data_IF_829230615498
#
_entry.id   IF_829230615498
#
_cell.length_a   1.000
_cell.length_b   1.000
_cell.length_c   1.000
_cell.angle_alpha   90.00
_cell.angle_beta   90.00
_cell.angle_gamma   90.00
#
_symmetry.space_group_name_H-M   'P 1'
#
loop_
_entity.id
_entity.type
_entity.pdbx_description
1 polymer ?
#
# COMPACT_ATOMS: atom_id res chain seq x y z
N UNK A 1 -22.48 24.07 53.83
CA UNK A 1 -21.17 24.55 52.80
C UNK A 1 -20.55 23.95 51.55
N UNK A 2 -21.45 23.59 50.63
CA UNK A 2 -21.16 23.04 49.47
C UNK A 2 -19.62 23.46 48.59
N UNK A 3 -18.59 22.52 49.25
CA UNK A 3 -17.58 22.99 48.47
C UNK A 3 -17.52 23.06 46.37
N UNK A 4 -16.95 24.24 46.30
CA UNK A 4 -16.83 24.18 44.89
C UNK A 4 -16.13 23.37 44.01
N UNK A 5 -15.15 22.98 45.30
CA UNK A 5 -13.92 22.17 44.24
C UNK A 5 -14.56 20.95 43.53
N UNK A 6 -15.68 20.21 44.26
CA UNK A 6 -15.54 18.78 43.17
C UNK A 6 -16.58 19.31 42.11
N UNK A 7 -17.11 20.46 41.94
CA UNK A 7 -17.67 20.80 40.70
C UNK A 7 -16.90 20.80 39.58
N UNK A 8 -15.55 21.35 39.75
CA UNK A 8 -14.64 21.65 38.78
C UNK A 8 -13.90 20.14 38.35
N UNK A 9 -13.72 19.74 39.20
CA UNK A 9 -12.86 18.18 39.08
C UNK A 9 -13.73 17.30 37.98
N UNK A 10 -15.00 17.10 38.06
CA UNK A 10 -15.88 16.47 37.16
C UNK A 10 -16.04 17.48 36.05
N UNK A 11 -16.35 18.21 36.03
CA UNK A 11 -16.05 19.12 34.59
C UNK A 11 -14.74 18.61 34.08
N UNK A 12 -13.52 19.19 34.14
CA UNK A 12 -12.32 18.41 33.69
C UNK A 12 -12.23 17.49 33.25
N UNK A 13 -12.51 16.19 33.93
CA UNK A 13 -12.63 14.55 33.84
C UNK A 13 -13.99 14.57 32.36
N UNK A 14 -14.83 15.22 32.10
CA UNK A 14 -16.07 14.68 31.23
C UNK A 14 -15.35 15.33 29.77
N UNK A 15 -14.31 16.76 30.10
CA UNK A 15 -13.81 17.28 28.73
C UNK A 15 -12.95 16.22 27.98
N UNK A 16 -12.42 15.56 29.03
CA UNK A 16 -10.68 14.59 28.12
C UNK A 16 -11.43 13.70 27.83
N UNK A 17 -12.83 13.42 27.97
CA UNK A 17 -13.02 11.97 27.58
C UNK A 17 -13.86 12.34 26.19
N UNK A 18 -14.29 13.34 26.40
CA UNK A 18 -14.70 13.85 24.70
C UNK A 18 -13.57 14.02 23.66
N UNK A 19 -12.75 14.35 24.08
CA UNK A 19 -11.58 15.23 23.49
C UNK A 19 -10.87 13.38 22.78
N UNK A 20 -10.83 12.10 23.72
CA UNK A 20 -10.42 11.22 23.10
C UNK A 20 -11.14 9.99 22.71
N UNK A 21 -12.59 10.43 22.16
CA UNK A 21 -13.73 9.76 21.38
C UNK A 21 -13.51 10.41 19.99
N UNK A 22 -13.22 11.91 19.84
CA UNK A 22 -13.32 12.48 18.96
C UNK A 22 -12.03 12.45 18.22
N UNK A 23 -10.64 11.58 18.55
CA UNK A 23 -9.49 11.31 18.08
C UNK A 23 -9.59 9.71 17.46
N UNK A 24 -10.34 9.18 18.28
CA UNK A 24 -10.45 7.66 18.02
C UNK A 24 -11.40 7.58 16.54
N UNK A 25 -12.14 8.36 16.82
CA UNK A 25 -13.76 8.26 15.79
C UNK A 25 -11.97 8.85 14.18
N UNK A 26 -11.67 9.98 14.48
CA UNK A 26 -11.05 10.04 13.00
C UNK A 26 -9.77 9.48 12.69
N UNK A 27 -9.35 8.70 13.48
CA UNK A 27 -7.96 7.60 13.48
C UNK A 27 -8.97 6.42 12.34
N UNK A 28 -10.36 6.05 13.18
CA UNK A 28 -10.97 5.04 12.33
C UNK A 28 -11.40 5.55 10.91
N UNK A 29 -11.95 6.57 11.03
CA UNK A 29 -12.45 7.35 9.33
C UNK A 29 -11.07 6.83 8.49
N UNK A 30 -9.80 7.37 8.88
CA UNK A 30 -8.36 7.30 8.27
C UNK A 30 -8.45 5.85 7.36
N UNK A 31 -8.39 4.74 8.86
CA UNK A 31 -8.04 3.25 8.33
C UNK A 31 -9.32 3.04 7.39
N UNK A 32 -10.54 3.49 7.40
CA UNK A 32 -11.78 2.94 6.66
C UNK A 32 -11.50 3.79 5.03
N UNK A 33 -10.86 4.74 4.85
CA UNK A 33 -10.74 5.62 3.98
C UNK A 33 -9.34 5.19 2.99
N UNK A 34 -8.62 4.50 4.05
CA UNK A 34 -7.27 3.29 3.31
C UNK A 34 -7.96 2.03 3.09
N UNK A 35 -8.24 1.65 3.39
CA UNK A 35 -9.28 0.24 3.46
C UNK A 35 -9.83 0.71 1.70
N UNK A 36 -10.49 1.77 1.58
CA UNK A 36 -11.23 2.04 0.62
C UNK A 36 -10.44 2.07 -1.00
N UNK A 37 -9.50 2.85 -0.45
CA UNK A 37 -8.19 3.36 -1.81
C UNK A 37 -7.59 2.32 -1.98
N UNK A 38 -6.71 1.50 -0.93
CA UNK A 38 -6.06 -0.18 -1.03
C UNK A 38 -7.36 -1.03 -2.29
N UNK A 39 -8.28 -0.97 -1.94
CA UNK A 39 -8.98 -1.87 -2.91
C UNK A 39 -9.55 -1.53 -3.96
N UNK A 40 -9.86 -0.03 -3.92
CA UNK A 40 -10.01 0.53 -5.29
C UNK A 40 -9.20 0.74 -6.48
N UNK A 41 -7.93 1.07 -5.95
CA UNK A 41 -6.64 1.69 -6.59
C UNK A 41 -5.94 0.32 -7.21
N UNK A 42 -6.84 -0.92 -6.46
CA UNK A 42 -5.94 -2.38 -7.20
C UNK A 42 -4.24 -2.22 -6.43
N UNK A 43 -4.34 -1.89 -5.12
CA UNK A 43 -3.31 -2.53 -4.49
C UNK A 43 -3.32 -4.38 -4.60
N UNK A 44 -4.09 -4.99 -4.33
CA UNK A 44 -4.32 -5.80 -3.95
C UNK A 44 -4.02 -6.97 -4.67
N UNK A 45 -4.32 -6.67 -6.13
CA UNK A 45 -4.17 -7.37 -7.88
C UNK A 45 -2.82 -8.19 -7.60
N UNK A 46 -1.81 -6.97 -7.39
CA UNK A 46 -0.57 -7.44 -7.18
C UNK A 46 0.06 -7.67 -5.76
N UNK A 47 -0.22 -7.24 -4.74
CA UNK A 47 0.45 -7.32 -4.02
C UNK A 47 -0.34 -7.98 -2.42
N UNK A 48 -1.52 -8.95 -3.29
CA UNK A 48 -1.90 -10.30 -2.28
C UNK A 48 -1.68 -11.22 -2.90
N UNK A 49 -1.47 -12.17 -2.80
CA UNK A 49 -1.31 -13.61 -3.65
C UNK A 49 -2.34 -14.32 -3.86
N UNK A 50 -2.99 -14.68 -5.03
CA UNK A 50 -4.27 -15.12 -5.78
C UNK A 50 -5.22 -14.32 -5.38
N UNK A 51 -5.33 -12.84 -5.05
CA UNK A 51 -6.31 -12.10 -5.00
C UNK A 51 -7.60 -12.04 -6.70
N UNK A 52 -7.08 -11.47 -7.59
CA UNK A 52 -7.27 -11.87 -8.87
C UNK A 52 -8.24 -13.07 -9.15
N UNK A 53 -7.73 -13.98 -9.15
CA UNK A 53 -8.12 -15.42 -9.12
C UNK A 53 -8.95 -15.75 -8.39
N UNK A 54 -9.28 -15.08 -7.04
CA UNK A 54 -10.13 -16.00 -5.93
C UNK A 54 -11.62 -14.39 -5.99
N UNK A 55 -11.33 -13.84 -7.30
CA UNK A 55 -12.30 -12.80 -6.87
C UNK A 55 -12.28 -11.93 -6.04
N UNK A 56 -11.25 -11.74 -5.56
CA UNK A 56 -10.99 -10.74 -4.11
C UNK A 56 -11.42 -11.22 -3.02
N UNK A 57 -11.58 -12.30 -2.63
CA UNK A 57 -11.88 -13.04 -1.90
C UNK A 57 -11.10 -13.65 -0.43
N UNK A 58 -10.17 -13.00 -0.83
CA UNK A 58 -8.89 -12.91 0.11
C UNK A 58 -8.78 -12.46 1.50
N UNK A 59 -9.25 -12.61 2.65
CA UNK A 59 -9.35 -12.74 3.99
C UNK A 59 -8.43 -11.38 4.40
N UNK A 60 -8.95 -9.95 4.84
CA UNK A 60 -8.12 -8.57 5.00
C UNK A 60 -6.93 -9.00 5.49
N UNK A 61 -6.95 -10.31 7.03
CA UNK A 61 -5.76 -10.13 7.68
C UNK A 61 -4.68 -11.09 6.86
N UNK A 62 -5.12 -11.68 5.36
CA UNK A 62 -3.94 -12.22 4.61
C UNK A 62 -3.67 -10.93 3.34
N UNK A 63 -4.29 -9.82 2.94
CA UNK A 63 -3.87 -9.20 2.11
C UNK A 63 -2.44 -8.26 1.97
N UNK A 64 -2.17 -8.11 1.45
CA UNK A 64 -0.93 -6.95 1.11
C UNK A 64 0.48 -7.56 1.61
N UNK A 65 0.75 -9.04 1.36
CA UNK A 65 1.76 -9.42 2.22
C UNK A 65 2.93 -9.48 0.84
N UNK A 66 2.80 -9.32 -0.42
CA UNK A 66 3.38 -9.44 -1.57
C UNK A 66 3.23 -10.85 -2.40
N UNK A 67 3.88 -11.02 -3.07
CA UNK A 67 3.95 -12.11 -3.98
C UNK A 67 5.11 -12.62 -4.47
N UNK A 68 5.40 -13.59 -4.87
CA UNK A 68 6.48 -14.38 -5.43
C UNK A 68 6.55 -14.36 -7.00
N UNK A 69 5.12 -14.22 -7.49
CA UNK A 69 4.83 -14.24 -8.61
C UNK A 69 5.67 -13.30 -9.54
N UNK A 70 6.77 -12.93 -10.31
CA UNK A 70 7.14 -11.95 -10.59
C UNK A 70 6.26 -11.35 -12.02
N UNK A 71 7.10 -10.53 -12.14
CA UNK A 71 6.73 -9.55 -13.31
C UNK A 71 7.87 -9.26 -14.28
N UNK A 72 7.94 -10.02 -15.67
CA UNK A 72 9.23 -9.94 -16.38
C UNK A 72 9.34 -9.10 -17.68
N UNK A 73 10.02 -8.24 -18.15
CA UNK A 73 9.83 -7.18 -18.94
C UNK A 73 11.09 -6.43 -18.92
N UNK A 74 11.36 -5.72 -20.45
CA UNK A 74 12.45 -4.97 -20.72
C UNK A 74 12.94 -4.84 -19.35
N UNK A 75 12.46 -4.05 -18.19
CA UNK A 75 13.11 -3.71 -17.35
C UNK A 75 13.74 -5.15 -16.40
N UNK A 76 13.59 -6.08 -16.73
CA UNK A 76 14.01 -7.25 -15.97
C UNK A 76 13.06 -8.17 -15.22
N UNK A 77 13.01 -8.88 -13.93
CA UNK A 77 11.58 -9.40 -13.36
C UNK A 77 11.59 -7.94 -12.22
N UNK A 78 10.80 -8.03 -11.89
CA UNK A 78 10.03 -6.89 -10.40
C UNK A 78 9.45 -7.53 -10.41
N UNK A 79 9.39 -7.97 -8.63
CA UNK A 79 8.03 -8.47 -7.55
C UNK A 79 7.34 -7.36 -6.82
N UNK A 80 6.00 -7.54 -6.76
CA UNK A 80 5.43 -7.23 -5.29
C UNK A 80 5.56 -6.76 -4.46
N UNK A 81 6.13 -5.88 -3.81
CA UNK A 81 6.28 -6.08 -2.24
C UNK A 81 5.40 -6.38 -1.29
N UNK A 82 5.94 -6.95 -0.24
CA UNK A 82 5.11 -7.05 1.09
C UNK A 82 4.98 -5.25 1.90
N UNK A 83 3.60 -4.85 1.56
CA UNK A 83 3.41 -3.84 1.75
C UNK A 83 3.30 -3.65 3.29
N UNK A 84 2.77 -4.60 4.07
CA UNK A 84 2.67 -5.19 5.56
C UNK A 84 4.13 -4.75 5.98
N UNK A 85 5.08 -4.98 5.63
CA UNK A 85 6.59 -5.13 5.90
C UNK A 85 7.57 -4.06 5.54
N UNK A 86 6.86 -3.33 4.42
CA UNK A 86 7.33 -1.87 3.99
C UNK A 86 6.82 -0.88 4.77
N UNK A 87 5.25 -1.08 5.20
CA UNK A 87 4.84 0.11 6.22
C UNK A 87 5.76 -0.18 7.50
N UNK A 88 5.59 -1.38 7.96
CA UNK A 88 6.43 -1.41 9.22
C UNK A 88 7.94 -0.87 9.51
N UNK A 89 8.46 -0.44 8.22
CA UNK A 89 10.17 -0.20 8.41
C UNK A 89 9.74 1.05 7.56
N UNK A 90 8.56 1.83 7.47
CA UNK A 90 8.09 2.94 7.26
C UNK A 90 7.85 3.91 7.75
N UNK A 91 8.25 5.42 8.86
CA UNK A 91 7.62 6.63 9.37
C UNK A 91 6.17 6.54 8.03
N UNK A 92 5.21 7.38 8.65
CA UNK A 92 4.84 7.90 7.54
C UNK A 92 5.62 8.89 7.20
N UNK A 93 6.36 10.07 6.92
CA UNK A 93 6.49 10.88 6.52
C UNK A 93 7.41 10.29 4.64
N UNK A 94 8.36 9.24 6.13
CA UNK A 94 9.17 8.43 4.80
C UNK A 94 8.42 7.84 3.50
N UNK A 95 7.30 7.58 3.97
CA UNK A 95 5.68 6.82 3.16
C UNK A 95 5.77 7.50 1.90
N UNK A 96 5.12 9.00 2.33
CA UNK A 96 4.67 10.09 1.62
C UNK A 96 5.75 10.25 0.39
N UNK A 97 6.95 10.59 0.70
CA UNK A 97 8.47 10.47 0.39
C UNK A 97 8.20 9.21 -0.63
N UNK A 98 8.54 8.00 -0.44
CA UNK A 98 8.18 7.24 -1.00
C UNK A 98 7.20 6.81 -2.53
N UNK A 99 6.03 7.39 -2.27
CA UNK A 99 5.02 6.96 -2.97
C UNK A 99 5.53 8.27 -4.05
N UNK A 100 6.21 9.28 -4.17
CA UNK A 100 6.63 10.37 -4.96
C UNK A 100 7.05 10.22 -5.89
N UNK A 101 8.20 8.80 -5.66
CA UNK A 101 9.35 8.60 -6.42
C UNK A 101 8.87 7.11 -7.69
N UNK A 102 9.37 7.53 -8.56
CA UNK A 102 9.24 6.40 -10.14
C UNK A 102 9.66 5.10 -9.23
N UNK A 103 9.28 3.87 -9.59
CA UNK A 103 8.54 2.45 -8.97
C UNK A 103 9.07 1.75 -10.59
N UNK A 104 9.64 0.51 -10.38
CA UNK A 104 9.62 -0.26 -11.60
C UNK A 104 8.35 -0.76 -12.13
N UNK A 105 8.21 -0.66 -13.52
CA UNK A 105 7.13 -1.23 -14.13
C UNK A 105 6.98 -3.01 -13.36
N UNK A 106 5.89 -3.55 -13.57
CA UNK A 106 4.52 -3.09 -14.10
C UNK A 106 3.85 -1.66 -12.69
N UNK A 107 4.56 -1.71 -11.82
CA UNK A 107 3.76 -0.85 -10.59
C UNK A 107 3.62 0.68 -11.30
N UNK A 108 1.72 1.01 -11.23
CA UNK A 108 1.86 2.17 -11.74
C UNK A 108 1.70 2.76 -10.71
N UNK A 109 3.10 3.40 -10.31
CA UNK A 109 3.77 4.69 -9.41
C UNK A 109 3.02 5.63 -9.60
N UNK A 110 2.38 6.03 -10.67
CA UNK A 110 1.97 7.89 -11.26
C UNK A 110 1.13 7.67 -10.69
N UNK A 111 0.07 6.43 -10.19
CA UNK A 111 -1.41 6.52 -9.32
C UNK A 111 -0.86 6.79 -7.67
N UNK A 112 0.40 6.50 -7.28
CA UNK A 112 0.36 6.87 -6.05
C UNK A 112 1.12 7.95 -6.14
N UNK A 113 1.84 8.77 -7.16
CA UNK A 113 2.25 10.31 -7.05
C UNK A 113 0.70 11.24 -7.16
N UNK A 114 -0.21 10.93 -7.83
CA UNK A 114 -1.02 11.73 -8.11
C UNK A 114 -2.28 11.57 -6.83
N UNK A 115 -2.53 10.69 -6.03
CA UNK A 115 -2.89 10.89 -4.52
C UNK A 115 -2.17 12.22 -3.66
N UNK A 116 -3.59 12.35 -3.13
CA UNK A 116 -2.95 13.41 -2.18
C UNK A 116 -2.43 13.01 -0.87
N UNK A 117 -2.05 13.67 -0.36
CA UNK A 117 -0.74 13.73 1.02
C UNK A 117 -1.73 13.08 1.98
N UNK A 118 -3.12 13.43 2.03
CA UNK A 118 -3.98 12.81 2.72
C UNK A 118 -4.54 11.26 3.05
N UNK A 119 -4.82 10.86 1.35
CA UNK A 119 -4.99 9.65 0.83
C UNK A 119 -3.96 9.01 1.22
N UNK A 120 -2.81 9.48 0.72
CA UNK A 120 -1.18 8.60 1.01
C UNK A 120 -1.11 8.32 2.57
N UNK A 121 -1.42 9.27 3.78
CA UNK A 121 -1.72 9.19 4.87
C UNK A 121 -2.95 8.06 5.38
N UNK A 122 -3.64 7.57 4.84
CA UNK A 122 -4.99 6.71 5.00
C UNK A 122 -4.60 5.77 4.17
N UNK A 123 -4.26 5.69 3.55
CA UNK A 123 -3.46 4.28 3.13
C UNK A 123 -2.12 3.70 3.92
N UNK A 124 -1.29 4.06 4.49
CA UNK A 124 -0.44 3.97 5.67
C UNK A 124 -1.52 3.81 6.75
N UNK A 125 -1.77 4.45 7.13
CA UNK A 125 -2.80 3.99 8.72
C UNK A 125 -3.55 2.81 8.46
N UNK A 126 -4.30 2.20 7.01
CA UNK A 126 -4.75 1.23 7.07
C UNK A 126 -4.13 -0.16 6.96
N UNK A 127 -2.82 0.18 6.42
CA UNK A 127 -1.70 -1.23 6.32
C UNK A 127 -0.90 -1.30 7.48
N UNK A 128 -0.72 -0.07 8.18
CA UNK A 128 0.16 -0.08 9.51
C UNK A 128 -1.07 -0.69 10.42
N UNK A 129 -2.40 -1.12 10.45
CA UNK A 129 -2.88 -1.37 11.16
C UNK A 129 -3.58 -2.91 11.10
N UNK A 130 -3.02 -3.28 9.66
CA UNK A 130 -3.72 -4.36 9.46
C UNK A 130 -2.22 -5.10 10.24
N UNK A 131 -0.95 -4.35 10.16
CA UNK A 131 0.30 -4.75 10.87
C UNK A 131 1.20 -5.82 10.34
N UNK A 132 2.46 -5.94 10.53
CA UNK A 132 3.11 -6.84 9.60
C UNK A 132 3.02 -8.23 9.87
N UNK A 133 3.04 -9.19 8.79
CA UNK A 133 2.54 -10.44 8.31
C UNK A 133 3.74 -10.98 6.91
N UNK A 134 3.97 -12.15 7.03
CA UNK A 134 4.14 -12.98 5.98
C UNK A 134 6.01 -12.66 5.37
N UNK A 135 6.15 -12.97 4.15
CA UNK A 135 7.93 -12.55 4.40
C UNK A 135 8.41 -11.78 3.36
N UNK A 136 9.37 -11.29 3.40
CA UNK A 136 9.55 -10.33 2.03
C UNK A 136 9.41 -11.01 0.67
N UNK A 137 8.89 -10.44 -0.57
CA UNK A 137 9.01 -10.68 -1.55
C UNK A 137 10.37 -11.14 -1.72
N UNK A 138 10.82 -11.73 -3.31
CA UNK A 138 11.89 -11.65 -3.96
C UNK A 138 12.85 -10.85 -4.25
N UNK A 139 13.69 -10.77 -3.97
CA UNK A 139 14.56 -9.63 -4.91
C UNK A 139 14.39 -9.59 -6.57
N UNK A 140 14.51 -7.91 -7.04
CA UNK A 140 14.68 -7.49 -8.16
C UNK A 140 15.48 -8.50 -8.65
N UNK A 141 15.50 -8.77 -10.21
CA UNK A 141 16.41 -9.36 -10.74
C UNK A 141 16.32 -8.39 -12.21
N UNK A 142 17.78 -8.19 -12.80
CA UNK A 142 18.31 -6.98 -14.32
C UNK A 142 17.90 -8.14 -15.39
N UNK A 143 17.71 -7.43 -16.16
CA UNK A 143 17.43 -7.68 -17.42
C UNK A 143 18.66 -8.62 -17.96
N UNK A 144 18.00 -9.82 -18.40
CA UNK A 144 18.75 -11.17 -18.66
C UNK A 144 18.84 -12.17 -17.88
N UNK A 145 19.03 -11.85 -16.00
CA UNK A 145 19.09 -12.22 -14.89
C UNK A 145 18.04 -13.29 -14.74
N UNK A 146 18.26 -15.00 -14.91
CA UNK A 146 17.66 -15.97 -14.68
C UNK A 146 17.11 -15.63 -13.07
N UNK A 147 15.52 -15.98 -13.04
CA UNK A 147 14.87 -16.71 -11.63
C UNK A 147 14.52 -17.64 -11.72
N UNK A 148 14.23 -18.65 -10.55
CA UNK A 148 13.94 -19.38 -10.37
C UNK A 148 12.46 -19.40 -9.71
N UNK A 149 11.78 -18.42 -9.75
CA UNK A 149 10.39 -17.68 -9.53
C UNK A 149 9.66 -18.14 -10.27
N UNK A 150 8.03 -18.25 -10.87
CA UNK A 150 6.98 -17.94 -11.39
C UNK A 150 7.05 -16.96 -11.66
N UNK A 151 7.03 -16.50 -13.12
CA UNK A 151 6.41 -15.15 -13.40
C UNK A 151 5.56 -14.65 -14.74
N UNK A 152 5.00 -13.46 -14.62
CA UNK A 152 4.35 -13.20 -16.18
C UNK A 152 4.93 -12.18 -17.04
N UNK A 153 4.96 -12.89 -18.20
CA UNK A 153 5.85 -12.31 -19.29
C UNK A 153 4.66 -11.14 -19.75
N UNK A 154 5.69 -10.03 -19.80
CA UNK A 154 5.41 -8.22 -20.25
C UNK A 154 6.42 -7.92 -21.51
N UNK A 155 6.70 -9.17 -22.57
CA UNK A 155 7.26 -8.97 -23.53
C UNK A 155 6.13 -8.57 -24.32
N UNK A 156 6.33 -7.60 -24.81
CA UNK A 156 5.28 -6.93 -25.96
C UNK A 156 5.30 -8.00 -27.53
N UNK A 157 4.53 -8.34 -28.12
CA UNK A 157 4.26 -9.60 -29.22
C UNK A 157 3.61 -8.86 -30.07
N UNK A 158 3.54 -9.29 -31.36
CA UNK A 158 3.36 -8.57 -32.48
C UNK A 158 3.29 -7.16 -33.12
N UNK A 159 4.56 -6.46 -32.55
CA UNK A 159 5.40 -5.13 -32.61
C UNK A 159 5.00 -4.88 -33.78
N UNK A 160 4.35 -3.49 -34.80
CA UNK A 160 4.57 -3.47 -35.78
C UNK A 160 5.87 -3.47 -36.67
N UNK A 161 6.18 -3.85 -37.22
CA UNK A 161 7.79 -3.30 -38.19
C UNK A 161 7.83 -1.85 -38.19
N UNK A 162 9.31 -1.54 -37.35
CA UNK A 162 9.43 -0.02 -38.45
C UNK A 162 9.73 0.11 -39.64
N UNK A 163 9.07 0.89 -40.08
CA UNK A 163 8.73 1.10 -41.37
C UNK A 163 10.41 2.18 -41.03
N UNK A 164 11.08 1.39 -42.16
CA UNK A 164 12.68 2.38 -42.27
C UNK A 164 12.47 3.69 -42.98
N UNK A 165 12.38 4.57 -42.57
CA UNK A 165 12.39 5.72 -43.21
C UNK A 165 13.27 5.89 -44.11
N UNK A 166 12.88 5.66 -45.55
CA UNK A 166 13.50 6.56 -46.29
C UNK A 166 14.49 7.68 -46.39
N UNK A 167 15.21 7.29 -46.38
CA UNK A 167 16.03 8.65 -46.42
C UNK A 167 16.75 9.06 -47.95
#
# INVERSE_FOLDING_TARGET
MSHPFTLHILLLSLLTSIAGMANAATSQQMVERGRYLVTVSGCNDCHTPNYPESGGKIPEGDRLTGNSVGFQGPWGTSYPANLRLTMKNLTEQQWLLRARQPLRPPMPWFSLRDMTDDDLRAVYAYIRQLGPKGQPAPGYAAPGQAVNTPYIDFMPKNLPRRQASAE
#
